data_IF_960477568360
#
_entry.id   IF_960477568360
#
_cell.length_a   1.000
_cell.length_b   1.000
_cell.length_c   1.000
_cell.angle_alpha   90.00
_cell.angle_beta   90.00
_cell.angle_gamma   90.00
#
_symmetry.space_group_name_H-M   'P 1'
#
loop_
_entity.id
_entity.type
_entity.pdbx_description
1 polymer ?
#
# COMPACT_ATOMS: atom_id res chain seq x y z
N UNK A 1 51.98 -9.78 4.87
CA UNK A 1 50.60 -9.69 5.21
C UNK A 1 49.70 -8.49 4.37
N UNK A 2 49.31 -8.70 3.36
CA UNK A 2 48.36 -8.89 2.32
C UNK A 2 47.34 -9.50 1.37
N UNK A 3 46.77 -10.51 2.21
CA UNK A 3 46.10 -11.91 1.64
C UNK A 3 44.27 -12.35 2.39
N UNK A 4 43.83 -11.25 2.60
CA UNK A 4 43.03 -11.85 3.38
C UNK A 4 41.46 -10.94 3.51
N UNK A 5 42.14 -9.65 2.89
CA UNK A 5 40.76 -8.90 2.62
C UNK A 5 40.03 -8.92 1.13
N UNK A 6 40.36 -10.06 0.19
CA UNK A 6 40.05 -9.39 -1.24
C UNK A 6 38.65 -10.63 -1.09
N UNK A 7 38.72 -11.79 -0.58
CA UNK A 7 37.29 -12.44 -0.75
C UNK A 7 35.92 -12.03 0.05
N UNK A 8 36.11 -11.25 0.70
CA UNK A 8 35.16 -10.87 1.40
C UNK A 8 34.37 -10.26 0.92
N UNK A 9 34.11 -9.28 -0.17
CA UNK A 9 33.83 -8.55 -1.22
C UNK A 9 32.43 -9.73 -2.24
N UNK A 10 32.92 -10.77 -2.69
CA UNK A 10 32.18 -11.51 -3.66
C UNK A 10 31.12 -11.80 -3.29
N UNK A 11 30.90 -11.93 -2.18
CA UNK A 11 29.18 -13.13 -1.41
C UNK A 11 28.56 -12.28 -1.41
N UNK A 12 28.31 -10.85 -1.38
CA UNK A 12 27.26 -10.00 -1.05
C UNK A 12 26.97 -9.06 -1.90
N UNK A 13 27.71 -9.55 -3.17
CA UNK A 13 27.28 -9.21 -4.38
C UNK A 13 25.68 -10.28 -5.02
N UNK A 14 25.58 -11.24 -4.53
CA UNK A 14 25.04 -12.28 -5.33
C UNK A 14 23.66 -12.12 -4.41
N UNK A 15 23.82 -11.83 -3.24
CA UNK A 15 22.24 -11.44 -2.58
C UNK A 15 21.15 -10.60 -3.02
N UNK A 16 22.09 -9.62 -3.48
CA UNK A 16 20.70 -8.52 -4.14
C UNK A 16 20.40 -8.91 -5.52
N UNK A 17 20.52 -9.46 -5.99
CA UNK A 17 19.94 -9.84 -7.32
C UNK A 17 18.67 -10.93 -7.36
N UNK A 18 18.55 -11.48 -6.24
CA UNK A 18 17.70 -12.88 -5.89
C UNK A 18 16.36 -11.81 -5.63
N UNK A 19 16.50 -10.62 -5.02
CA UNK A 19 15.39 -9.79 -4.95
C UNK A 19 14.57 -9.30 -5.90
N UNK A 20 15.31 -8.81 -7.13
CA UNK A 20 14.84 -8.43 -8.55
C UNK A 20 14.56 -9.60 -9.37
N UNK A 21 14.41 -10.79 -8.77
CA UNK A 21 13.87 -11.61 -10.08
C UNK A 21 12.46 -11.81 -9.21
N UNK A 22 11.74 -11.34 -8.07
CA UNK A 22 10.47 -11.87 -7.82
C UNK A 22 10.14 -10.42 -8.60
N UNK A 23 10.01 -9.46 -8.94
CA UNK A 23 9.26 -8.78 -9.43
C UNK A 23 8.94 -8.53 -10.95
N UNK A 24 8.97 -9.72 -11.39
CA UNK A 24 8.92 -10.12 -13.08
C UNK A 24 8.17 -11.43 -13.23
N UNK A 25 7.49 -11.24 -12.21
CA UNK A 25 6.15 -12.53 -12.52
C UNK A 25 5.13 -11.99 -12.18
N UNK A 26 4.82 -10.65 -13.72
CA UNK A 26 3.81 -10.81 -13.98
C UNK A 26 2.99 -11.83 -14.52
N UNK A 27 2.62 -12.67 -13.36
CA UNK A 27 2.05 -13.88 -13.40
C UNK A 27 0.51 -13.39 -13.84
N UNK A 28 -0.06 -14.36 -15.03
CA UNK A 28 -1.60 -14.15 -15.31
C UNK A 28 -2.31 -14.72 -14.36
N UNK A 29 -2.65 -13.93 -13.32
CA UNK A 29 -3.63 -14.09 -12.08
C UNK A 29 -4.41 -13.20 -12.00
N UNK A 30 -4.82 -12.20 -12.91
CA UNK A 30 -6.02 -11.19 -12.81
C UNK A 30 -7.10 -11.96 -12.74
N UNK A 31 -7.47 -13.27 -12.47
CA UNK A 31 -8.80 -14.03 -12.04
C UNK A 31 -8.98 -14.02 -10.51
N UNK A 32 -8.16 -13.50 -9.64
CA UNK A 32 -8.05 -13.59 -8.26
C UNK A 32 -8.07 -11.88 -7.52
N UNK A 33 -7.77 -11.04 -7.75
CA UNK A 33 -8.11 -10.04 -7.52
C UNK A 33 -9.57 -9.35 -6.97
N UNK A 34 -8.82 -8.67 -6.04
CA UNK A 34 -11.07 -8.26 -5.61
C UNK A 34 -11.58 -7.40 -6.91
N UNK A 35 -12.94 -7.24 -7.34
CA UNK A 35 -13.49 -6.18 -7.65
C UNK A 35 -13.36 -4.83 -7.24
N UNK A 36 -13.65 -3.56 -7.90
CA UNK A 36 -13.96 -2.36 -6.87
C UNK A 36 -14.80 -2.31 -5.97
N UNK A 37 -16.23 -3.57 -5.91
CA UNK A 37 -17.19 -3.72 -5.53
C UNK A 37 -17.24 -4.46 -4.05
N UNK A 38 -16.12 -5.42 -4.20
CA UNK A 38 -15.85 -6.41 -3.22
C UNK A 38 -14.81 -5.46 -2.02
N UNK A 39 -13.93 -4.18 -2.66
CA UNK A 39 -12.97 -3.43 -2.02
C UNK A 39 -13.97 -2.46 -1.17
N UNK A 40 -15.31 -1.90 -1.79
CA UNK A 40 -15.80 -0.97 -1.23
C UNK A 40 -16.88 -1.66 -0.11
N UNK A 41 -17.39 -2.51 -0.43
CA UNK A 41 -18.31 -3.49 0.19
C UNK A 41 -17.36 -4.09 1.53
N UNK A 42 -16.15 -4.10 1.33
CA UNK A 42 -15.19 -4.17 2.66
C UNK A 42 -15.21 -3.45 3.45
N UNK A 43 -15.13 -1.95 2.50
CA UNK A 43 -14.58 -0.35 3.41
C UNK A 43 -15.88 -0.33 3.88
N UNK A 44 -16.76 -0.51 3.53
CA UNK A 44 -18.60 -0.05 4.09
C UNK A 44 -18.68 -0.82 5.46
N UNK A 45 -18.28 -2.01 5.15
CA UNK A 45 -18.40 -3.15 6.79
C UNK A 45 -16.90 -2.60 7.92
N UNK A 46 -16.25 -1.92 7.64
CA UNK A 46 -15.01 -1.78 8.14
C UNK A 46 -15.14 -0.61 8.95
N UNK A 47 -14.43 -0.42 10.42
CA UNK A 47 -14.53 0.60 11.07
C UNK A 47 -13.10 1.64 10.87
N UNK A 48 -13.17 2.49 10.58
CA UNK A 48 -12.20 3.05 10.26
C UNK A 48 -12.06 4.20 11.65
N UNK A 49 -11.12 4.50 11.81
CA UNK A 49 -10.85 5.55 12.99
C UNK A 49 -9.77 6.66 12.51
N UNK A 50 -10.37 8.01 12.87
CA UNK A 50 -10.09 9.13 12.88
C UNK A 50 -8.82 9.21 14.15
N UNK A 51 -8.31 10.45 13.36
CA UNK A 51 -6.92 10.96 14.90
C UNK A 51 -7.56 11.07 16.51
N UNK A 52 -8.58 11.74 16.00
CA UNK A 52 -9.42 12.13 17.33
C UNK A 52 -9.56 11.27 18.36
N UNK A 53 -9.62 9.90 17.77
CA UNK A 53 -10.15 8.98 18.75
C UNK A 53 -8.86 8.01 19.38
N UNK A 54 -7.41 8.59 19.02
CA UNK A 54 -6.34 8.35 19.86
C UNK A 54 -6.21 8.87 21.50
N UNK A 55 -6.23 7.44 22.09
CA UNK A 55 -6.09 8.35 23.85
C UNK A 55 -5.00 9.02 24.05
N UNK A 56 -3.91 9.31 23.26
CA UNK A 56 -3.12 10.08 23.64
C UNK A 56 -2.52 11.39 22.54
N UNK A 57 -2.97 12.54 23.23
CA UNK A 57 -2.73 13.77 22.73
C UNK A 57 -1.40 14.24 21.95
N UNK A 58 -0.89 13.80 22.29
CA UNK A 58 0.96 13.88 21.73
C UNK A 58 0.85 13.09 20.46
N UNK A 59 -0.17 11.85 20.38
CA UNK A 59 0.25 10.73 19.36
C UNK A 59 -1.40 11.58 17.60
N UNK A 60 -1.66 12.47 18.83
CA UNK A 60 -2.90 12.92 17.57
C UNK A 60 -2.27 13.72 16.63
N UNK A 61 -1.38 14.41 17.03
CA UNK A 61 -0.46 15.50 16.10
C UNK A 61 0.02 14.62 15.08
N UNK A 62 1.02 13.58 15.51
CA UNK A 62 1.28 12.51 14.97
C UNK A 62 0.95 11.90 13.67
N UNK A 63 -0.37 11.67 14.17
CA UNK A 63 -1.52 10.76 13.31
C UNK A 63 -1.89 11.95 12.25
N UNK A 64 -2.17 13.09 12.65
CA UNK A 64 -2.90 14.17 11.69
C UNK A 64 -2.07 14.12 10.49
N UNK A 65 -0.30 14.22 11.08
CA UNK A 65 0.69 14.51 10.24
C UNK A 65 1.47 13.45 9.36
N UNK A 66 0.67 11.91 9.46
CA UNK A 66 0.76 10.66 8.66
C UNK A 66 -0.34 10.62 7.94
N UNK A 67 -1.37 11.09 8.40
CA UNK A 67 -2.82 10.80 7.22
C UNK A 67 -2.55 12.15 6.53
N UNK A 68 -2.17 13.52 6.75
CA UNK A 68 -2.22 14.50 5.82
C UNK A 68 -0.83 13.90 4.75
N UNK A 69 0.57 13.55 4.94
CA UNK A 69 1.28 13.13 4.06
C UNK A 69 0.67 11.78 3.27
N UNK A 70 0.41 11.27 3.69
CA UNK A 70 -0.09 9.56 3.21
C UNK A 70 -1.06 10.47 2.01
N UNK A 71 -2.42 11.22 2.32
CA UNK A 71 -3.17 11.61 1.92
C UNK A 71 -2.68 12.55 0.32
N UNK A 72 -1.82 13.30 0.72
CA UNK A 72 -0.90 14.12 -0.32
C UNK A 72 -0.30 12.87 -1.24
N UNK A 73 0.36 12.03 -0.59
CA UNK A 73 0.44 10.87 -1.33
C UNK A 73 0.17 9.68 -2.50
N UNK A 74 -1.15 10.09 -1.91
CA UNK A 74 -2.53 8.97 -2.45
C UNK A 74 -3.72 10.04 -3.32
N UNK A 75 -3.56 11.19 -2.80
CA UNK A 75 -4.57 12.28 -3.87
C UNK A 75 -4.45 12.20 -4.95
N UNK A 76 -5.32 12.27 -6.19
CA UNK A 76 -5.02 12.64 -7.60
C UNK A 76 -5.07 14.19 -7.60
N UNK A 77 -5.46 15.11 -6.67
CA UNK A 77 -5.29 16.44 -7.37
C UNK A 77 -3.87 16.31 -6.22
N UNK A 78 -3.21 15.94 -5.68
CA UNK A 78 -1.84 16.55 -4.75
C UNK A 78 -0.87 16.09 -6.06
N UNK A 79 -0.05 17.55 -5.93
CA UNK A 79 1.04 17.49 -6.73
C UNK A 79 2.36 16.74 -6.42
N UNK A 80 2.38 15.95 -5.42
CA UNK A 80 2.98 14.99 -4.79
C UNK A 80 2.74 14.18 -4.97
N UNK A 81 1.78 13.07 -5.40
CA UNK A 81 1.09 12.33 -5.92
C UNK A 81 1.77 11.13 -6.41
N UNK A 82 2.26 10.32 -6.28
CA UNK A 82 2.40 9.05 -6.60
C UNK A 82 1.95 8.90 -8.07
N UNK A 83 2.79 8.78 -9.21
CA UNK A 83 2.36 8.21 -10.52
C UNK A 83 1.18 6.98 -10.55
N UNK A 84 1.40 5.87 -10.00
CA UNK A 84 0.50 4.88 -9.33
C UNK A 84 -0.81 5.73 -8.71
N UNK A 85 -0.91 6.04 -8.10
CA UNK A 85 -2.08 6.75 -7.07
C UNK A 85 -2.56 7.46 -8.49
N UNK A 86 -1.90 8.12 -9.13
CA UNK A 86 -2.52 8.80 -10.21
C UNK A 86 -3.49 7.89 -11.21
N UNK A 87 -2.59 7.17 -11.77
CA UNK A 87 -3.22 6.03 -12.39
C UNK A 87 -4.59 5.38 -11.94
N UNK A 88 -4.37 4.55 -10.50
CA UNK A 88 -5.22 3.95 -9.47
C UNK A 88 -6.58 5.36 -9.66
N UNK A 89 -6.65 6.07 -9.50
CA UNK A 89 -7.65 7.04 -9.90
C UNK A 89 -8.29 7.07 -10.84
N UNK A 90 -7.50 7.46 -11.87
CA UNK A 90 -8.11 7.35 -13.21
C UNK A 90 -8.73 5.71 -13.51
N UNK A 91 -8.49 4.97 -13.39
CA UNK A 91 -9.21 3.74 -13.38
C UNK A 91 -10.22 3.99 -12.38
N UNK A 92 -10.40 3.99 -11.36
CA UNK A 92 -11.36 4.40 -10.38
C UNK A 92 -12.69 5.02 -10.66
N UNK A 93 -12.25 6.22 -11.10
CA UNK A 93 -13.17 7.05 -11.56
C UNK A 93 -13.93 6.39 -13.48
N UNK A 94 -13.19 5.62 -14.32
CA UNK A 94 -13.88 5.46 -15.35
C UNK A 94 -14.30 4.02 -15.10
N UNK A 95 -13.56 3.25 -13.92
CA UNK A 95 -14.31 2.07 -14.23
C UNK A 95 -15.31 1.50 -13.42
N UNK A 96 -16.15 0.19 -14.10
CA UNK A 96 -17.36 -0.72 -13.37
C UNK A 96 -17.45 -1.30 -12.42
N UNK A 97 -18.19 -1.27 -11.02
CA UNK A 97 -17.97 -1.63 -9.82
C UNK A 97 -17.48 -2.96 -9.97
N UNK A 98 -17.94 -4.11 -10.68
CA UNK A 98 -17.21 -5.29 -11.01
C UNK A 98 -15.84 -5.72 -11.49
N UNK A 99 -15.28 -4.66 -12.18
CA UNK A 99 -13.70 -4.91 -12.39
C UNK A 99 -12.48 -4.92 -11.14
N UNK A 100 -11.80 -6.03 -11.66
CA UNK A 100 -10.89 -6.04 -10.51
C UNK A 100 -9.76 -5.29 -10.43
N UNK A 101 -9.71 -4.78 -8.84
CA UNK A 101 -8.74 -3.58 -8.43
C UNK A 101 -7.24 -4.19 -9.08
N UNK A 102 -6.78 -2.91 -9.91
CA UNK A 102 -5.54 -2.90 -11.20
C UNK A 102 -4.21 -3.07 -10.63
N UNK A 103 -3.35 -3.60 -11.08
CA UNK A 103 -2.11 -3.08 -10.46
C UNK A 103 -1.82 -2.00 -9.35
N UNK A 104 -1.98 -0.53 -10.31
CA UNK A 104 -1.99 0.37 -9.74
C UNK A 104 -2.33 1.01 -8.60
N UNK A 105 -3.85 0.27 -7.83
CA UNK A 105 -4.10 0.18 -6.64
C UNK A 105 -2.83 -0.20 -5.56
N UNK A 106 -2.15 -1.06 -5.78
CA UNK A 106 -1.17 -1.84 -4.88
C UNK A 106 0.10 -1.27 -4.92
N UNK A 107 0.55 -0.49 -6.38
CA UNK A 107 1.44 0.47 -6.12
C UNK A 107 1.49 1.37 -5.49
N UNK A 108 -0.09 1.98 -5.74
CA UNK A 108 -0.60 3.38 -4.81
C UNK A 108 -0.12 3.04 -3.48
N UNK A 109 -0.94 1.88 -3.01
CA UNK A 109 -0.74 1.57 -1.73
C UNK A 109 0.66 1.28 -0.82
N UNK A 110 1.68 0.91 -1.69
CA UNK A 110 2.89 0.49 -1.34
C UNK A 110 3.77 1.81 -1.56
N UNK A 111 3.10 2.63 -2.32
CA UNK A 111 4.53 3.96 -2.81
C UNK A 111 4.11 5.10 -1.65
N UNK A 112 2.90 4.66 -1.18
CA UNK A 112 2.21 5.62 0.58
C UNK A 112 2.26 4.95 1.67
N UNK A 113 2.73 3.39 2.01
CA UNK A 113 2.62 2.98 3.36
C UNK A 113 3.94 3.55 3.55
N UNK A 114 5.19 4.22 3.73
CA UNK A 114 6.11 4.71 4.45
C UNK A 114 5.41 5.85 5.05
N UNK A 115 5.02 6.48 4.40
CA UNK A 115 3.73 7.54 5.27
C UNK A 115 2.87 7.45 6.39
N UNK A 116 2.33 6.36 6.16
CA UNK A 116 1.28 6.11 6.93
C UNK A 116 1.60 5.33 8.26
N UNK A 117 3.18 4.43 7.64
CA UNK A 117 3.99 3.77 8.89
C UNK A 117 4.49 5.13 10.51
N UNK A 118 4.53 6.18 9.63
CA UNK A 118 4.82 7.01 10.66
C UNK A 118 4.03 7.24 12.00
N UNK A 119 2.89 6.89 12.10
CA UNK A 119 2.60 6.47 13.00
C UNK A 119 1.54 5.40 12.98
N UNK A 120 1.99 4.45 14.16
CA UNK A 120 0.88 3.27 14.40
C UNK A 120 -0.54 3.17 14.26
N UNK A 121 -1.27 4.15 15.18
CA UNK A 121 -2.57 3.95 15.09
C UNK A 121 -3.40 4.50 13.91
N UNK A 122 -2.59 5.69 13.08
CA UNK A 122 -3.12 5.70 11.55
C UNK A 122 -3.04 4.42 10.57
N UNK A 123 -2.05 3.80 11.03
CA UNK A 123 -1.33 2.33 9.93
C UNK A 123 -2.58 1.40 10.14
N UNK A 124 -2.79 1.35 11.41
CA UNK A 124 -3.57 0.32 12.09
C UNK A 124 -4.78 0.43 11.51
N UNK A 125 -5.57 1.58 12.03
CA UNK A 125 -6.38 1.92 12.12
C UNK A 125 -7.29 2.75 11.04
N UNK A 126 -6.67 3.07 10.17
CA UNK A 126 -7.05 3.75 8.64
C UNK A 126 -6.52 2.99 7.53
N UNK A 127 -5.44 2.80 7.59
CA UNK A 127 -4.47 2.87 6.34
C UNK A 127 -4.74 1.30 5.95
N UNK A 128 -4.10 0.52 6.96
CA UNK A 128 -3.69 -0.84 6.44
C UNK A 128 -5.79 -1.33 6.53
N UNK A 129 -6.57 -1.26 7.26
CA UNK A 129 -7.82 -1.72 6.94
C UNK A 129 -8.16 -1.23 5.50
N UNK A 130 -8.08 -0.06 4.87
CA UNK A 130 -9.02 0.57 3.88
C UNK A 130 -7.63 -0.59 2.58
N UNK A 131 -6.43 -0.10 2.42
CA UNK A 131 -5.51 -0.30 1.04
C UNK A 131 -5.04 -2.09 1.32
N UNK A 132 -4.97 -2.61 2.24
CA UNK A 132 -4.08 -3.70 2.86
C UNK A 132 -5.33 -4.95 3.26
N UNK A 133 -6.25 -4.63 4.03
CA UNK A 133 -7.22 -5.52 4.51
C UNK A 133 -8.47 -5.43 3.48
N UNK A 134 -8.37 -4.79 2.86
CA UNK A 134 -9.96 -4.81 2.16
C UNK A 134 -9.43 -4.78 1.13
N UNK A 135 -8.09 -5.06 0.07
CA UNK A 135 -7.53 -5.34 -1.53
C UNK A 135 -7.00 -7.20 -0.91
N UNK A 136 -7.53 -7.84 0.30
CA UNK A 136 -7.61 -8.99 -0.33
C UNK A 136 -8.09 -9.51 -0.82
N UNK A 137 -8.22 -11.16 -1.67
CA UNK A 137 -9.43 -11.80 -1.85
C UNK A 137 -10.43 -12.26 -1.12
N UNK A 138 -11.60 -11.95 -0.93
CA UNK A 138 -12.43 -12.53 -0.21
C UNK A 138 -13.00 -14.13 -0.54
N UNK A 139 -12.53 -14.74 0.54
CA UNK A 139 -12.81 -16.16 0.68
C UNK A 139 -13.96 -16.29 0.85
N UNK A 140 -14.84 -16.32 -0.12
CA UNK A 140 -16.47 -16.27 -0.07
C UNK A 140 -16.35 -17.93 0.39
N UNK A 141 -16.84 -18.12 1.21
CA UNK A 141 -17.08 -19.53 2.16
C UNK A 141 -18.59 -19.71 1.88
N UNK A 142 -18.64 -20.13 0.49
CA UNK A 142 -19.92 -20.34 0.05
C UNK A 142 -20.38 -21.34 0.89
#
# INVERSE_FOLDING_TARGET
MTSKTIILIAIISTLALSSLLLLNKKSSLKSDQPTIYDWQSCLQNTVLSTCDQDDDPLDVDECNAAATTTSSCNSESSPTASQSCTHWWYFYETSLASEALPDSFYECASDCLNFAQQNNFYYQKFFSPMWINCALPTHHNN
#
